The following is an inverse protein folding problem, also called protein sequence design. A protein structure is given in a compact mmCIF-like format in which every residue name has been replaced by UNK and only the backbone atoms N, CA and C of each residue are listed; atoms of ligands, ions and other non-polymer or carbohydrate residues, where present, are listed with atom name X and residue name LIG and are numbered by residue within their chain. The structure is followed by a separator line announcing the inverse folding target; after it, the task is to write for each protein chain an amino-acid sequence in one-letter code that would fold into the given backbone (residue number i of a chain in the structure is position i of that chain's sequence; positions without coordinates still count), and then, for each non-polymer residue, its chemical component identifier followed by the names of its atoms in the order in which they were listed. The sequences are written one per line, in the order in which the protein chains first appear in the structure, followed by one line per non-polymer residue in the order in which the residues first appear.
data_IF_005975994057
#
_entry.id   IF_005975994057
#
_cell.length_a   1.000
_cell.length_b   1.000
_cell.length_c   1.000
_cell.angle_alpha   90.00
_cell.angle_beta   90.00
_cell.angle_gamma   90.00
#
_symmetry.space_group_name_H-M   'P 1'
#
loop_
_entity.id
_entity.type
_entity.pdbx_description
1 polymer ?
#
# COMPACT_ATOMS: atom_id res chain seq x y z
N UNK A 1 -3.81 -5.34 20.91
CA UNK A 1 -4.57 -6.20 20.74
C UNK A 1 -4.34 -7.24 19.31
N UNK A 2 -2.99 -7.08 19.26
CA UNK A 2 -2.69 -8.71 18.72
C UNK A 2 -2.33 -9.66 18.72
N UNK A 3 -1.87 -9.98 20.20
CA UNK A 3 -1.58 -11.22 20.87
C UNK A 3 -3.12 -12.13 20.69
N UNK A 4 -4.29 -11.79 20.71
CA UNK A 4 -5.74 -12.25 20.66
C UNK A 4 -6.11 -12.81 19.06
N UNK A 5 -5.61 -12.10 18.00
CA UNK A 5 -5.62 -12.53 16.57
C UNK A 5 -4.26 -13.59 16.30
N UNK A 6 -2.98 -13.24 16.49
CA UNK A 6 -1.90 -13.90 16.45
C UNK A 6 -2.43 -15.51 17.02
N UNK A 7 -2.95 -15.80 18.50
CA UNK A 7 -3.21 -17.02 18.73
C UNK A 7 -4.68 -17.35 18.30
N UNK A 8 -5.34 -16.78 17.74
CA UNK A 8 -6.48 -17.21 17.14
C UNK A 8 -6.25 -17.85 16.08
N UNK A 9 -5.38 -17.64 15.14
CA UNK A 9 -4.89 -17.83 13.84
C UNK A 9 -3.93 -18.76 13.33
N UNK A 10 -3.17 -18.54 15.17
CA UNK A 10 -2.32 -18.95 14.48
C UNK A 10 -0.77 -19.03 13.57
N UNK A 11 -0.83 -17.49 13.24
CA UNK A 11 -0.36 -17.11 12.26
C UNK A 11 0.26 -15.37 12.88
N UNK A 12 1.88 -15.13 12.85
CA UNK A 12 1.82 -14.08 12.91
C UNK A 12 1.55 -12.98 12.10
N UNK A 13 0.49 -12.46 12.44
CA UNK A 13 0.35 -11.02 11.70
C UNK A 13 1.41 -10.50 10.94
N UNK A 14 2.33 -10.05 12.25
CA UNK A 14 3.06 -9.70 11.60
C UNK A 14 4.56 -9.66 10.73
N UNK A 15 4.47 -11.14 10.31
CA UNK A 15 5.01 -11.70 8.90
C UNK A 15 4.43 -11.21 7.81
N UNK A 16 3.20 -11.00 7.64
CA UNK A 16 1.96 -10.37 6.58
C UNK A 16 1.57 -9.06 6.27
N UNK A 17 1.87 -8.41 7.54
CA UNK A 17 1.29 -6.78 7.76
C UNK A 17 2.63 -6.38 8.49
N UNK A 18 3.88 -5.78 7.91
CA UNK A 18 4.74 -5.45 8.63
C UNK A 18 4.98 -3.77 9.46
N UNK A 19 3.62 -3.50 9.13
CA UNK A 19 3.16 -2.12 9.20
C UNK A 19 2.49 -2.01 10.73
N UNK A 20 2.44 -3.92 11.37
CA UNK A 20 1.91 -4.10 12.78
C UNK A 20 3.17 -4.25 13.22
N UNK A 21 4.06 -4.00 13.33
CA UNK A 21 5.27 -3.74 14.21
C UNK A 21 5.50 -2.54 15.31
N UNK A 22 5.91 -2.73 16.34
CA UNK A 22 5.99 -2.01 17.36
C UNK A 22 6.84 -0.92 17.23
N UNK A 23 6.43 0.40 17.24
CA UNK A 23 6.87 1.42 17.06
C UNK A 23 7.97 1.59 17.97
N UNK A 24 8.83 1.84 17.78
CA UNK A 24 10.10 2.27 19.21
C UNK A 24 10.31 3.48 18.73
N UNK A 25 10.65 3.95 20.15
CA UNK A 25 10.54 5.87 19.97
C UNK A 25 11.80 6.61 19.11
N UNK A 26 12.90 5.13 19.01
CA UNK A 26 14.34 5.45 17.71
C UNK A 26 13.76 5.64 16.59
N UNK A 27 12.59 4.52 16.11
CA UNK A 27 11.67 4.80 15.04
C UNK A 27 10.88 5.43 14.67
N UNK A 28 10.59 5.54 15.31
CA UNK A 28 9.54 7.31 15.76
C UNK A 28 9.79 8.26 14.69
N UNK A 29 10.68 8.72 15.28
CA UNK A 29 12.22 9.72 15.18
C UNK A 29 12.45 9.57 13.47
N UNK A 30 12.29 8.89 12.89
CA UNK A 30 12.60 8.92 11.41
C UNK A 30 11.22 9.00 10.39
N UNK A 31 9.77 8.65 11.10
CA UNK A 31 9.14 8.79 10.35
C UNK A 31 9.22 10.61 10.01
N UNK A 32 8.95 11.87 10.11
CA UNK A 32 9.37 12.75 9.49
C UNK A 32 10.09 12.77 8.65
N UNK A 33 11.24 12.17 8.36
CA UNK A 33 12.14 11.66 7.59
C UNK A 33 11.20 11.21 6.34
N UNK A 34 10.49 10.46 6.42
CA UNK A 34 10.13 9.49 5.68
C UNK A 34 9.06 10.14 5.06
N UNK A 35 8.32 11.18 5.76
CA UNK A 35 6.75 11.75 5.58
C UNK A 35 7.14 12.63 4.23
N UNK A 36 8.29 13.49 4.31
CA UNK A 36 8.25 14.76 3.38
C UNK A 36 8.35 13.47 1.81
N UNK A 37 9.49 12.43 1.69
CA UNK A 37 9.27 12.01 0.26
C UNK A 37 8.06 11.17 -0.14
N UNK A 38 7.54 10.73 1.08
CA UNK A 38 6.02 10.14 0.46
C UNK A 38 5.13 11.36 0.49
N UNK A 39 4.72 12.30 1.14
CA UNK A 39 3.81 13.44 0.63
C UNK A 39 4.44 13.83 -0.45
N UNK A 40 5.06 13.96 -1.12
CA UNK A 40 5.25 14.33 -2.37
C UNK A 40 5.02 13.03 -3.84
N UNK A 41 5.17 11.78 -3.04
CA UNK A 41 4.91 10.85 -4.31
C UNK A 41 3.24 10.65 -3.91
N UNK A 42 2.70 11.01 -3.19
CA UNK A 42 1.57 10.18 -2.81
C UNK A 42 0.47 11.91 -3.46
N UNK A 43 1.35 12.88 -3.60
CA UNK A 43 0.51 14.25 -3.83
C UNK A 43 0.49 13.97 -5.58
N UNK A 44 1.55 13.46 -6.57
CA UNK A 44 1.66 13.57 -7.58
C UNK A 44 0.75 12.48 -7.59
N UNK A 45 1.09 11.03 -6.91
CA UNK A 45 0.23 10.11 -7.59
C UNK A 45 -1.37 10.64 -7.26
N UNK A 46 -1.78 11.32 -6.13
CA UNK A 46 -3.30 11.80 -6.13
C UNK A 46 -3.98 12.36 -7.44
N UNK A 47 -2.92 13.16 -7.84
CA UNK A 47 -3.51 13.76 -9.41
C UNK A 47 -3.39 13.42 -10.32
N UNK A 48 -2.32 12.30 -10.64
CA UNK A 48 -2.66 11.83 -11.39
C UNK A 48 -3.64 10.79 -11.40
N UNK A 49 -3.49 9.59 -10.39
CA UNK A 49 -4.90 9.08 -10.12
C UNK A 49 -5.95 10.10 -9.85
N UNK A 50 -6.82 11.08 -9.68
CA UNK A 50 -7.53 11.94 -9.76
C UNK A 50 -8.06 11.64 -11.26
N UNK A 51 -7.09 12.03 -12.21
CA UNK A 51 -7.40 12.49 -13.39
C UNK A 51 -8.00 11.19 -14.22
N UNK A 52 -7.31 9.67 -13.77
CA UNK A 52 -7.89 8.66 -14.07
C UNK A 52 -9.56 7.95 -13.81
N UNK A 53 -9.31 8.55 -12.39
CA UNK A 53 -11.10 8.27 -12.02
C UNK A 53 -11.92 9.37 -12.27
N UNK A 54 -11.61 10.25 -13.01
CA UNK A 54 -12.68 11.34 -13.74
C UNK A 54 -13.84 10.57 -14.60
N UNK A 55 -14.18 9.04 -14.58
CA UNK A 55 -15.18 8.59 -15.13
C UNK A 55 -16.96 9.64 -14.71
N UNK A 56 -17.51 9.92 -15.54
CA UNK A 56 -18.91 10.30 -15.10
C UNK A 56 -19.45 9.68 -13.67
N UNK A 57 -19.83 10.48 -12.69
CA UNK A 57 -20.75 10.00 -11.36
C UNK A 57 -21.33 9.37 -11.85
N UNK A 58 -22.01 8.15 -11.34
CA UNK A 58 -23.70 7.73 -11.28
C UNK A 58 -24.03 7.94 -10.36
N UNK A 59 -25.41 7.67 -10.68
CA UNK A 59 -26.62 8.86 -10.26
C UNK A 59 -26.68 8.18 -8.91
N UNK A 60 -25.89 7.59 -7.79
CA UNK A 60 -26.31 6.96 -7.02
C UNK A 60 -24.79 7.60 -6.26
N UNK A 61 -24.42 8.46 -5.02
CA UNK A 61 -23.22 8.71 -4.27
C UNK A 61 -22.45 7.25 -3.89
N UNK A 62 -23.12 6.35 -3.37
CA UNK A 62 -22.60 4.62 -2.99
C UNK A 62 -22.05 4.06 -3.76
N UNK A 63 -22.59 4.19 -4.80
CA UNK A 63 -22.57 3.22 -5.86
C UNK A 63 -21.10 3.95 -7.15
N UNK A 64 -21.32 5.21 -7.13
CA UNK A 64 -19.65 6.23 -7.77
C UNK A 64 -18.32 5.90 -6.37
N UNK A 65 -18.66 6.05 -5.04
CA UNK A 65 -17.65 5.61 -4.47
C UNK A 65 -17.13 4.10 -4.15
N UNK A 66 -18.08 3.26 -4.87
CA UNK A 66 -17.51 1.73 -4.47
C UNK A 66 -16.88 1.37 -6.23
N UNK A 67 -17.43 2.18 -7.00
CA UNK A 67 -17.00 1.85 -8.58
C UNK A 67 -15.66 2.73 -8.52
N UNK A 68 -15.52 3.54 -8.05
CA UNK A 68 -14.08 4.35 -7.86
C UNK A 68 -13.26 3.89 -6.94
N UNK A 69 -13.35 3.42 -5.98
CA UNK A 69 -12.51 2.33 -4.95
C UNK A 69 -12.53 1.45 -5.68
N UNK A 70 -12.74 0.24 -6.50
CA UNK A 70 -12.55 -0.79 -6.89
C UNK A 70 -11.90 -0.77 -8.38
N UNK A 71 -12.25 0.76 -9.04
CA UNK A 71 -10.87 0.75 -10.29
C UNK A 71 -9.93 1.31 -9.64
N UNK A 72 -9.69 1.98 -8.50
CA UNK A 72 -8.69 2.64 -8.17
C UNK A 72 -7.87 1.58 -7.91
N UNK A 73 -8.19 0.39 -6.93
CA UNK A 73 -7.16 -0.54 -6.11
C UNK A 73 -6.80 -1.54 -7.63
N UNK A 74 -8.04 -1.85 -8.43
CA UNK A 74 -7.39 -2.63 -9.74
C UNK A 74 -5.92 -1.87 -10.25
N UNK A 75 -6.22 -0.63 -9.89
CA UNK A 75 -5.38 0.24 -11.20
C UNK A 75 -3.66 0.05 -10.47
N UNK A 76 -4.05 0.25 -9.20
CA UNK A 76 -2.37 0.44 -8.33
C UNK A 76 -2.37 -1.05 -7.91
N UNK A 77 -3.05 -2.03 -7.68
CA UNK A 77 -2.20 -2.93 -7.94
C UNK A 77 -2.31 -3.77 -8.34
N UNK A 78 -3.24 -3.87 -10.10
CA UNK A 78 -2.52 -4.57 -11.18
C UNK A 78 -0.71 -4.76 -11.66
N UNK A 79 0.01 -3.56 -11.34
CA UNK A 79 1.26 -4.30 -11.76
C UNK A 79 1.89 -4.97 -10.94
N UNK A 80 1.78 -4.83 -9.67
CA UNK A 80 2.20 -5.52 -8.59
C UNK A 80 1.71 -7.48 -8.61
N UNK A 81 0.21 -7.69 -8.84
CA UNK A 81 0.10 -8.27 -9.12
C UNK A 81 0.66 -9.60 -10.32
N UNK A 82 0.99 -8.56 -11.27
CA UNK A 82 1.07 -8.98 -13.04
C UNK A 82 2.68 -9.50 -12.53
N UNK A 83 3.66 -8.74 -11.83
CA UNK A 83 4.62 -9.28 -11.68
C UNK A 83 4.74 -10.14 -10.74
N UNK A 84 4.34 -10.91 -9.87
CA UNK A 84 3.86 -11.51 -8.66
C UNK A 84 3.89 -13.05 -9.43
N UNK A 85 2.76 -13.19 -10.64
CA UNK A 85 2.01 -14.02 -11.36
C UNK A 85 3.19 -14.56 -12.13
N UNK A 86 3.95 -13.80 -13.01
CA UNK A 86 5.01 -13.73 -13.71
C UNK A 86 6.36 -14.58 -13.55
N UNK A 87 6.78 -14.00 -12.07
CA UNK A 87 7.86 -14.60 -11.68
C UNK A 87 7.69 -15.88 -11.08
N UNK A 88 6.20 -15.98 -10.28
CA UNK A 88 5.89 -16.78 -9.28
C UNK A 88 5.73 -18.28 -10.41
N UNK A 89 5.20 -17.99 -11.46
CA UNK A 89 4.24 -18.73 -12.47
C UNK A 89 5.18 -19.52 -13.17
N UNK A 90 6.10 -18.84 -13.93
CA UNK A 90 7.24 -19.06 -14.53
C UNK A 90 8.45 -20.04 -13.52
N UNK A 91 8.33 -19.63 -12.57
CA UNK A 91 8.95 -20.47 -11.45
C UNK A 91 8.56 -21.71 -10.90
N UNK A 92 7.13 -22.02 -11.14
CA UNK A 92 6.26 -23.40 -11.09
C UNK A 92 5.92 -23.98 -12.44
N UNK A 93 6.65 -23.63 -13.62
CA UNK A 93 6.57 -24.37 -14.79
C UNK A 93 7.98 -24.57 -15.28
N UNK A 94 9.34 -24.14 -15.12
CA UNK A 94 10.39 -23.98 -15.20
C UNK A 94 11.06 -25.06 -14.09
N UNK A 95 10.97 -24.82 -13.07
CA UNK A 95 11.48 -24.47 -11.49
C UNK A 95 13.01 -23.87 -11.67
N UNK A 96 12.73 -22.96 -12.02
CA UNK A 96 13.87 -22.05 -12.37
C UNK A 96 13.36 -20.22 -12.05
N UNK A 97 13.68 -19.62 -11.19
CA UNK A 97 13.79 -18.14 -10.92
C UNK A 97 13.57 -17.37 -12.05
N UNK A 98 12.57 -16.63 -12.89
CA UNK A 98 12.56 -16.34 -13.84
C UNK A 98 13.55 -15.07 -13.89
N UNK A 99 13.72 -14.04 -12.31
CA UNK A 99 14.60 -13.02 -11.81
C UNK A 99 15.19 -13.64 -10.78
N UNK A 100 16.65 -14.62 -10.78
CA UNK A 100 17.13 -14.86 -9.87
C UNK A 100 17.94 -13.39 -8.99
N UNK A 101 18.29 -14.15 -8.30
CA UNK A 101 18.53 -12.87 -6.94
C UNK A 101 17.76 -12.22 -5.88
N UNK A 102 18.01 -11.83 -5.45
CA UNK A 102 17.92 -10.25 -4.32
C UNK A 102 16.31 -9.53 -4.69
N UNK A 103 16.70 -9.04 -6.76
CA UNK A 103 15.98 -8.40 -6.94
C UNK A 103 14.50 -9.16 -7.05
N UNK A 104 14.74 -10.39 -7.63
CA UNK A 104 13.43 -11.48 -7.97
C UNK A 104 12.51 -11.87 -6.76
N UNK A 105 13.55 -11.96 -5.54
CA UNK A 105 13.04 -11.99 -3.87
C UNK A 105 11.97 -11.25 -3.73
N UNK A 106 12.72 -10.00 -4.01
CA UNK A 106 12.14 -8.50 -3.62
C UNK A 106 10.70 -8.53 -4.01
N UNK A 107 10.47 -8.86 -5.42
CA UNK A 107 9.59 -9.14 -5.92
C UNK A 107 8.13 -10.01 -5.18
N UNK A 108 8.40 -10.71 -4.70
CA UNK A 108 7.60 -11.62 -3.74
C UNK A 108 7.27 -10.65 -2.37
N UNK A 109 7.87 -9.66 -2.41
CA UNK A 109 7.11 -9.03 -0.89
C UNK A 109 5.95 -8.13 -1.56
N UNK A 110 5.79 -7.96 -2.37
CA UNK A 110 4.81 -7.22 -3.37
C UNK A 110 3.50 -7.62 -2.90
N UNK A 111 2.78 -8.74 -2.71
CA UNK A 111 1.64 -9.52 -1.57
C UNK A 111 1.79 -8.69 -0.49
N UNK A 112 2.89 -8.29 0.40
CA UNK A 112 2.85 -7.49 1.63
C UNK A 112 2.28 -6.13 1.63
N UNK A 113 2.86 -5.28 0.48
CA UNK A 113 2.46 -4.14 -0.15
C UNK A 113 0.99 -4.18 -0.13
N UNK A 114 -0.06 -5.34 -1.02
CA UNK A 114 -0.77 -4.65 -1.68
C UNK A 114 -2.14 -4.24 -0.73
N UNK A 115 -2.25 -5.24 0.61
CA UNK A 115 -3.21 -4.53 1.56
C UNK A 115 -3.43 -3.11 1.97
N UNK A 116 -1.78 -2.70 1.77
CA UNK A 116 -1.57 -0.82 1.76
C UNK A 116 -2.07 -0.07 1.11
N UNK A 117 -1.69 -0.93 -0.10
CA UNK A 117 -2.56 -0.18 -1.36
C UNK A 117 -3.31 0.34 -1.53
N UNK A 118 -4.35 -1.09 -1.06
CA UNK A 118 -6.18 -0.99 -0.84
C UNK A 118 -6.15 -0.15 0.31
N UNK A 119 -5.89 -0.02 1.25
CA UNK A 119 -6.04 1.05 2.67
C UNK A 119 -5.92 2.85 1.84
N UNK A 120 -4.78 2.72 1.21
CA UNK A 120 -4.18 3.99 0.67
C UNK A 120 -5.50 4.83 -0.23
N UNK A 121 -5.88 3.37 -1.57
CA UNK A 121 -7.14 4.19 -2.19
C UNK A 121 -8.12 4.24 -1.75
N UNK A 122 -9.10 3.67 -0.83
CA UNK A 122 -10.01 4.05 -0.05
C UNK A 122 -9.54 5.28 0.38
N UNK A 123 -8.59 5.43 1.40
CA UNK A 123 -7.84 7.12 2.33
C UNK A 123 -8.30 8.02 1.55
N UNK A 124 -7.83 8.29 -0.05
CA UNK A 124 -7.36 9.29 -0.73
C UNK A 124 -9.02 9.26 -1.54
N UNK A 125 -9.76 8.28 -1.71
CA UNK A 125 -11.03 8.59 -2.32
C UNK A 125 -12.21 9.01 -1.87
N UNK A 126 -11.85 8.52 -0.14
CA UNK A 126 -12.31 9.38 0.95
C UNK A 126 -12.26 10.92 1.12
N UNK A 127 -10.71 10.93 1.22
CA UNK A 127 -10.61 12.28 1.40
C UNK A 127 -11.36 13.18 0.15
N UNK A 128 -10.54 13.13 -1.06
CA UNK A 128 -11.57 13.26 -2.10
C UNK A 128 -13.30 14.00 -2.00
N UNK A 129 -13.91 12.59 -1.73
CA UNK A 129 -15.37 13.40 -1.31
C UNK A 129 -15.69 13.89 -0.26
N UNK A 130 -14.78 14.37 0.83
CA UNK A 130 -14.95 15.13 1.71
C UNK A 130 -14.59 16.32 1.24
N UNK A 131 -13.51 16.69 0.89
CA UNK A 131 -12.74 17.95 0.62
C UNK A 131 -12.90 18.30 -1.30
N UNK A 132 -13.48 17.35 -1.73
CA UNK A 132 -13.26 17.66 -3.55
C UNK A 132 -11.65 17.81 -3.60
N UNK A 133 -10.49 17.99 -2.66
CA UNK A 133 -9.21 17.89 -3.66
C UNK A 133 -8.91 16.35 -3.01
N UNK A 134 -6.89 15.86 -3.23
CA UNK A 134 -6.58 14.73 -3.04
C UNK A 134 -5.45 14.89 -1.96
N UNK A 135 -5.37 16.39 -2.01
CA UNK A 135 -4.59 16.99 -1.25
C UNK A 135 -4.56 16.37 1.17
N UNK A 136 -5.88 15.90 0.89
CA UNK A 136 -5.61 15.34 2.82
C UNK A 136 -5.56 13.98 2.53
N UNK A 137 -6.33 13.39 1.09
CA UNK A 137 -5.50 11.89 1.06
C UNK A 137 -4.25 11.38 0.73
N UNK A 138 -3.62 12.55 0.10
CA UNK A 138 -1.86 12.83 0.20
C UNK A 138 -1.46 12.62 1.66
N UNK A 139 -1.31 13.68 2.26
CA UNK A 139 -1.14 13.93 3.52
C UNK A 139 -1.34 12.09 4.51
N UNK A 140 -2.21 11.93 4.92
CA UNK A 140 -2.90 10.84 5.64
C UNK A 140 -2.24 9.84 5.13
N UNK A 141 -1.96 9.58 3.72
CA UNK A 141 -1.51 8.24 3.09
C UNK A 141 0.00 8.30 3.09
N UNK A 142 0.72 9.43 3.53
CA UNK A 142 2.39 9.83 3.45
C UNK A 142 2.76 9.24 4.72
N UNK A 143 1.69 9.88 6.28
CA UNK A 143 2.22 9.55 7.34
C UNK A 143 1.74 7.66 7.49
N UNK A 144 0.51 7.61 6.90
CA UNK A 144 0.76 5.78 6.82
C UNK A 144 1.74 4.97 6.88
N UNK A 145 1.95 5.43 5.37
CA UNK A 145 3.77 4.89 4.77
C UNK A 145 4.75 5.10 5.22
N UNK A 146 5.03 6.26 5.57
CA UNK A 146 6.20 6.69 6.82
C UNK A 146 6.48 5.88 7.67
N UNK A 147 5.04 5.79 8.56
CA UNK A 147 4.59 4.80 10.00
C UNK A 147 5.45 3.45 9.53
N UNK A 148 4.87 3.02 8.63
CA UNK A 148 4.81 1.40 8.24
C UNK A 148 6.97 0.90 7.71
N UNK A 149 6.94 1.97 6.92
CA UNK A 149 8.34 1.80 6.84
C UNK A 149 9.50 2.13 7.47
N UNK A 150 8.90 2.81 8.81
CA UNK A 150 9.64 3.63 9.88
C UNK A 150 9.54 2.26 11.03
N UNK A 151 8.57 1.47 11.18
CA UNK A 151 8.35 0.20 11.91
C UNK A 151 8.63 -0.98 10.88
N UNK A 152 9.52 -1.05 9.61
CA UNK A 152 9.97 -1.88 9.44
C UNK A 152 11.69 -1.92 9.14
N UNK A 153 12.55 -0.72 8.27
CA UNK A 153 13.40 -0.64 8.59
C UNK A 153 14.24 -0.12 10.12
N UNK A 154 14.91 -1.60 10.44
CA UNK A 154 15.99 -1.09 11.62
C UNK A 154 16.95 0.05 11.07
N UNK A 155 17.11 0.81 12.27
CA UNK A 155 17.71 2.05 12.42
C UNK A 155 19.44 1.34 12.46
N UNK A 156 19.77 1.19 10.99
CA UNK A 156 21.49 0.73 11.12
C UNK A 156 22.07 2.43 10.86
N UNK A 157 22.75 2.75 12.62
CA UNK A 157 23.92 3.01 12.88
C UNK A 157 25.15 2.26 12.88
#
# INVERSE_FOLDING_TARGET
CTLAVDVGLALDFRCFLPGFNDLTVNRALMVPFYFIPFLVYFYVEGDWFGGVMRTKSKDAWTKTHIHWTVKGILIKSFPYFFLIIIQYGYGLLTGIALLPGMIGFSFLFFYAFAPWFVISTVIVIWGHHLTGKYWLGAIVNALLFSWIIASMLPIAF
#
